data_IF_198534319600
#
_entry.id   IF_198534319600
#
_cell.length_a   1.000
_cell.length_b   1.000
_cell.length_c   1.000
_cell.angle_alpha   90.00
_cell.angle_beta   90.00
_cell.angle_gamma   90.00
#
_symmetry.space_group_name_H-M   'P 1'
#
loop_
_entity.id
_entity.type
_entity.pdbx_description
1 polymer ?
#
# COMPACT_ATOMS: atom_id res chain seq x y z
N UNK A 1 -1.88 17.73 12.40
CA UNK A 1 -3.19 16.23 12.75
C UNK A 1 -3.63 16.53 11.46
N UNK A 2 -4.85 17.44 11.60
CA UNK A 2 -5.54 17.79 10.15
C UNK A 2 -5.53 17.16 8.78
N UNK A 3 -4.59 17.31 8.33
CA UNK A 3 -3.68 17.56 7.06
C UNK A 3 -3.85 15.80 6.85
N UNK A 4 -2.77 15.13 7.40
CA UNK A 4 -2.69 13.84 7.49
C UNK A 4 -4.08 12.90 7.35
N UNK A 5 -4.75 13.14 8.45
CA UNK A 5 -6.40 12.19 8.44
C UNK A 5 -7.22 12.65 7.74
N UNK A 6 -7.25 13.99 7.10
CA UNK A 6 -7.90 14.42 6.32
C UNK A 6 -7.66 13.74 4.52
N UNK A 7 -6.02 13.24 4.34
CA UNK A 7 -5.58 12.45 3.44
C UNK A 7 -6.05 11.11 3.32
N UNK A 8 -5.65 10.38 4.72
CA UNK A 8 -6.17 8.99 5.14
C UNK A 8 -7.45 8.66 4.61
N UNK A 9 -8.36 9.96 5.23
CA UNK A 9 -9.80 9.27 5.17
C UNK A 9 -10.28 10.05 3.28
N UNK A 10 -9.64 10.81 2.99
CA UNK A 10 -10.13 10.66 1.33
C UNK A 10 -9.62 9.88 0.61
N UNK A 11 -8.85 9.44 0.92
CA UNK A 11 -7.86 8.25 0.09
C UNK A 11 -8.73 6.96 0.74
N UNK A 12 -9.18 6.90 1.60
CA UNK A 12 -10.21 5.54 1.68
C UNK A 12 -11.73 5.59 1.14
N UNK A 13 -11.81 6.82 1.44
CA UNK A 13 -13.32 7.28 0.72
C UNK A 13 -13.08 7.07 -0.87
N UNK A 14 -12.02 7.33 -1.19
CA UNK A 14 -11.81 7.67 -2.97
C UNK A 14 -11.90 5.93 -3.31
N UNK A 15 -10.91 5.06 -2.59
CA UNK A 15 -11.18 3.71 -3.22
C UNK A 15 -12.13 2.81 -3.06
N UNK A 16 -12.88 3.17 -1.64
CA UNK A 16 -14.20 2.37 -1.27
C UNK A 16 -15.13 2.42 -2.14
N UNK A 17 -15.57 4.36 -2.93
CA UNK A 17 -16.86 4.76 -3.19
C UNK A 17 -17.60 3.90 -4.14
N UNK A 18 -16.83 2.82 -4.52
CA UNK A 18 -17.37 2.25 -5.94
C UNK A 18 -18.36 0.63 -4.87
N UNK A 19 -17.35 0.30 -3.89
CA UNK A 19 -17.78 -0.76 -3.10
C UNK A 19 -19.28 -0.27 -2.26
N UNK A 20 -18.73 0.82 -1.57
CA UNK A 20 -20.00 1.28 -0.53
C UNK A 20 -21.20 2.06 -0.86
N UNK A 21 -20.94 3.04 -1.94
CA UNK A 21 -22.15 3.64 -2.61
C UNK A 21 -22.00 3.70 -4.42
N UNK A 22 -22.03 2.51 -4.90
CA UNK A 22 -21.87 2.31 -6.13
C UNK A 22 -23.17 2.87 -7.01
N UNK A 23 -24.21 2.98 -6.37
CA UNK A 23 -25.38 3.82 -6.92
C UNK A 23 -24.97 5.59 -7.10
N UNK A 24 -24.05 5.72 -5.91
CA UNK A 24 -23.23 6.71 -5.89
C UNK A 24 -22.19 7.61 -6.89
N UNK A 25 -21.75 5.89 -7.98
CA UNK A 25 -20.72 5.92 -8.06
C UNK A 25 -21.10 5.83 -9.81
N UNK A 26 -22.50 5.30 -9.81
CA UNK A 26 -22.52 5.25 -11.14
C UNK A 26 -23.33 6.61 -11.65
N UNK A 27 -23.84 7.51 -10.77
CA UNK A 27 -24.63 8.72 -10.94
C UNK A 27 -23.63 9.74 -11.66
N UNK A 28 -22.20 9.66 -11.01
CA UNK A 28 -21.21 10.50 -11.72
C UNK A 28 -20.70 10.69 -13.02
N UNK A 29 -21.02 9.27 -13.87
CA UNK A 29 -21.09 8.81 -15.32
C UNK A 29 -19.73 9.28 -15.39
N UNK A 30 -19.08 9.80 -16.73
CA UNK A 30 -17.99 10.05 -17.53
C UNK A 30 -17.19 11.02 -16.84
N UNK A 31 -17.50 11.87 -15.42
CA UNK A 31 -16.68 12.72 -14.54
C UNK A 31 -16.33 12.14 -13.15
N UNK A 32 -16.51 10.11 -13.03
CA UNK A 32 -16.72 9.81 -12.17
C UNK A 32 -15.16 9.27 -11.96
N UNK A 33 -14.00 8.88 -13.10
CA UNK A 33 -13.18 8.44 -13.03
C UNK A 33 -12.09 9.44 -12.45
N UNK A 34 -12.31 10.66 -13.50
CA UNK A 34 -11.12 11.75 -13.42
C UNK A 34 -11.41 12.37 -11.82
N UNK A 35 -12.41 12.34 -11.12
CA UNK A 35 -12.89 13.05 -10.15
C UNK A 35 -12.08 12.09 -8.77
N UNK A 36 -12.36 10.65 -9.46
CA UNK A 36 -11.55 9.73 -8.32
C UNK A 36 -10.03 9.97 -8.25
N UNK A 37 -9.36 10.06 -9.16
CA UNK A 37 -8.54 10.15 -9.40
C UNK A 37 -7.72 11.29 -9.14
N UNK A 38 -7.97 13.02 -9.38
CA UNK A 38 -7.79 13.58 -8.65
C UNK A 38 -8.07 13.48 -7.17
N UNK A 39 -9.02 12.80 -6.66
CA UNK A 39 -8.83 13.11 -5.01
C UNK A 39 -8.07 11.90 -4.72
N UNK A 40 -7.76 10.76 -4.95
CA UNK A 40 -6.52 10.22 -4.84
C UNK A 40 -5.10 11.03 -4.93
N UNK A 41 -4.84 11.58 -6.04
CA UNK A 41 -3.79 12.65 -5.96
C UNK A 41 -4.04 13.11 -4.78
N UNK A 42 -5.03 14.17 -4.94
CA UNK A 42 -4.67 15.34 -3.54
C UNK A 42 -4.79 14.59 -2.49
N UNK A 43 -4.81 13.20 -2.10
CA UNK A 43 -5.14 12.58 -0.74
C UNK A 43 -3.30 12.47 -0.29
N UNK A 44 -2.87 11.84 -1.64
CA UNK A 44 -1.34 11.64 -1.21
C UNK A 44 -0.25 12.84 -1.31
N UNK A 45 -1.23 14.10 -1.55
CA UNK A 45 -0.52 15.19 -1.61
C UNK A 45 -0.67 16.03 0.53
N UNK A 46 -1.99 15.57 0.58
CA UNK A 46 -2.41 15.96 1.58
C UNK A 46 -1.74 14.72 2.64
N UNK A 47 -1.68 13.42 2.86
CA UNK A 47 -0.74 12.85 3.64
C UNK A 47 0.81 13.09 3.55
N UNK A 48 1.24 13.33 2.61
CA UNK A 48 2.61 14.12 2.16
C UNK A 48 2.57 15.18 3.41
N UNK A 49 1.82 16.18 2.80
CA UNK A 49 2.27 17.48 3.78
C UNK A 49 2.26 17.24 4.92
N UNK A 50 1.00 16.85 5.36
CA UNK A 50 0.66 16.58 6.62
C UNK A 50 1.56 15.53 7.68
N UNK A 51 2.30 14.54 7.11
CA UNK A 51 2.92 13.48 7.78
C UNK A 51 4.27 14.91 8.40
N UNK A 52 4.59 15.10 7.15
CA UNK A 52 5.61 16.02 8.06
C UNK A 52 5.36 17.23 8.95
N UNK A 53 3.80 17.72 9.27
CA UNK A 53 3.63 18.62 10.18
C UNK A 53 3.40 17.91 11.59
N UNK A 54 3.12 16.60 11.53
CA UNK A 54 2.64 16.46 13.18
C UNK A 54 3.26 16.09 13.59
N UNK A 55 3.51 16.85 14.94
CA UNK A 55 4.15 16.40 16.13
C UNK A 55 3.37 15.73 17.15
N UNK A 56 4.09 14.81 17.77
CA UNK A 56 3.00 13.91 18.93
C UNK A 56 4.06 12.87 19.75
N UNK A 57 3.56 12.54 20.35
CA UNK A 57 4.09 10.99 21.22
C UNK A 57 5.08 9.92 20.32
N UNK A 58 5.83 9.65 21.37
CA UNK A 58 6.90 8.06 20.00
C UNK A 58 6.84 7.14 21.34
N UNK A 59 5.49 6.31 21.02
CA UNK A 59 5.76 5.25 21.41
C UNK A 59 6.69 4.02 21.86
N UNK A 60 7.47 3.94 20.74
CA UNK A 60 8.80 3.41 20.28
C UNK A 60 9.63 3.93 19.12
N UNK A 61 10.87 3.09 19.51
CA UNK A 61 12.14 3.65 18.16
C UNK A 61 12.31 2.80 17.76
N UNK A 62 12.74 3.34 16.47
CA UNK A 62 13.87 2.48 15.84
C UNK A 62 15.13 1.28 16.12
N UNK A 63 14.57 -0.18 15.65
CA UNK A 63 15.44 -1.05 16.57
C UNK A 63 16.34 -1.60 15.49
N UNK A 64 17.75 -1.94 16.06
CA UNK A 64 18.65 -2.03 14.58
C UNK A 64 18.04 -3.70 14.26
N UNK A 65 17.62 -4.60 15.20
CA UNK A 65 16.95 -6.11 14.91
C UNK A 65 15.83 -5.95 13.84
N UNK A 66 15.36 -5.20 14.01
CA UNK A 66 13.62 -4.62 13.64
C UNK A 66 13.74 -4.07 11.92
N UNK A 67 14.80 -3.56 11.95
CA UNK A 67 14.96 -3.09 10.58
C UNK A 67 15.02 -4.06 9.51
N UNK A 68 16.08 -5.42 9.94
CA UNK A 68 15.82 -6.23 8.64
C UNK A 68 14.65 -6.97 8.28
N UNK A 69 13.99 -7.01 9.21
CA UNK A 69 12.48 -7.53 8.74
C UNK A 69 11.77 -6.96 8.06
N UNK A 70 11.56 -5.31 9.11
CA UNK A 70 11.07 -3.91 7.65
C UNK A 70 11.47 -4.21 6.53
N UNK A 71 12.78 -4.11 6.00
CA UNK A 71 13.26 -4.59 4.90
C UNK A 71 12.75 -5.66 4.19
N UNK A 72 12.85 -6.71 4.64
CA UNK A 72 12.42 -8.01 4.12
C UNK A 72 10.67 -7.85 3.56
N UNK A 73 9.71 -7.53 4.60
CA UNK A 73 8.49 -7.11 4.54
C UNK A 73 8.30 -6.26 3.16
N UNK A 74 8.97 -5.31 3.33
CA UNK A 74 8.83 -4.28 2.03
C UNK A 74 9.20 -4.84 0.77
N UNK A 75 10.80 -5.56 0.99
CA UNK A 75 10.50 -6.58 -0.51
C UNK A 75 9.76 -7.34 -0.86
N UNK A 76 9.29 -8.62 0.12
CA UNK A 76 8.00 -9.00 -0.58
C UNK A 76 6.89 -8.09 -1.36
N UNK A 77 6.77 -7.44 -0.38
CA UNK A 77 5.34 -6.16 -0.73
C UNK A 77 5.83 -6.10 -2.11
N UNK A 78 7.13 -5.61 -2.92
CA UNK A 78 7.40 -4.97 -3.66
C UNK A 78 7.36 -6.44 -4.98
N UNK A 79 7.86 -7.21 -4.46
CA UNK A 79 8.05 -8.78 -4.79
C UNK A 79 6.22 -9.15 -5.07
N UNK A 80 5.64 -9.19 -4.67
CA UNK A 80 3.98 -9.51 -4.29
C UNK A 80 3.16 -8.51 -5.80
N UNK A 81 3.58 -6.72 -5.72
CA UNK A 81 3.09 -5.94 -6.99
C UNK A 81 3.17 -6.33 -8.05
N UNK A 82 4.96 -6.96 -8.27
CA UNK A 82 5.80 -6.95 -9.60
C UNK A 82 5.08 -8.46 -10.03
N UNK A 83 4.85 -8.91 -9.27
CA UNK A 83 4.04 -10.61 -9.40
C UNK A 83 2.55 -10.88 -9.99
N UNK A 84 2.27 -9.21 -9.52
CA UNK A 84 0.91 -9.53 -10.21
C UNK A 84 0.68 -8.38 -11.25
N UNK A 85 2.17 -7.93 -11.80
CA UNK A 85 2.16 -6.87 -13.45
C UNK A 85 2.68 -8.10 -14.45
N UNK A 86 3.33 -9.25 -13.41
CA UNK A 86 4.33 -10.31 -15.10
C UNK A 86 3.34 -10.91 -15.25
N UNK A 87 2.10 -11.55 -14.03
CA UNK A 87 1.64 -13.14 -14.16
C UNK A 87 2.60 -13.56 -13.09
N UNK A 88 3.33 -13.50 -12.42
CA UNK A 88 4.12 -14.72 -11.57
C UNK A 88 2.97 -15.85 -11.08
N UNK A 89 3.69 -17.07 -10.80
CA UNK A 89 3.16 -18.09 -9.89
C UNK A 89 2.30 -17.73 -8.55
N UNK A 90 3.04 -16.77 -7.57
CA UNK A 90 2.76 -16.48 -6.46
C UNK A 90 1.33 -15.82 -6.89
N UNK A 91 1.19 -15.18 -7.87
CA UNK A 91 -0.47 -14.99 -7.66
C UNK A 91 -1.78 -15.46 -7.65
N UNK A 92 -1.20 -16.47 -7.81
CA UNK A 92 -2.50 -17.99 -7.62
C UNK A 92 -2.86 -18.38 -6.14
N UNK A 93 -1.76 -17.70 -5.36
CA UNK A 93 -2.25 -17.87 -3.94
C UNK A 93 -2.23 -16.49 -3.13
N UNK A 94 -2.17 -15.08 -3.63
CA UNK A 94 -2.55 -14.11 -3.06
C UNK A 94 -3.77 -13.57 -4.12
N UNK A 95 -4.96 -13.50 -3.64
CA UNK A 95 -6.55 -13.35 -3.92
C UNK A 95 -6.06 -11.61 -4.43
N UNK A 96 -5.71 -10.70 -3.54
CA UNK A 96 -5.52 -9.69 -3.80
C UNK A 96 -4.12 -9.00 -3.34
N UNK A 97 -3.26 -9.19 -4.26
CA UNK A 97 -1.45 -8.91 -4.48
C UNK A 97 -1.43 -7.02 -3.89
N UNK A 98 -2.25 -6.65 -4.43
CA UNK A 98 -1.96 -5.24 -4.22
C UNK A 98 -2.04 -4.82 -3.19
N UNK A 99 -3.07 -5.15 -2.22
CA UNK A 99 -3.77 -4.46 -0.87
C UNK A 99 -2.96 -5.84 0.11
N UNK A 100 -2.16 -6.85 -0.41
CA UNK A 100 -1.88 -7.88 0.29
C UNK A 100 -0.38 -7.08 0.36
N UNK A 101 0.31 -6.57 -0.18
CA UNK A 101 1.60 -5.69 -0.75
C UNK A 101 1.29 -4.42 0.21
N UNK A 102 0.34 -3.85 0.46
CA UNK A 102 0.16 -2.15 1.51
C UNK A 102 0.17 -2.78 2.93
N UNK A 103 -0.72 -3.92 2.41
CA UNK A 103 -0.87 -4.13 4.45
C UNK A 103 0.63 -4.71 4.61
N UNK A 104 1.91 -5.73 4.14
CA UNK A 104 2.98 -5.46 4.69
C UNK A 104 3.81 -4.61 4.74
N UNK A 105 3.82 -3.70 3.85
CA UNK A 105 4.21 -2.62 3.55
C UNK A 105 4.19 -1.15 4.77
N UNK A 106 2.37 -1.39 5.30
CA UNK A 106 2.63 -0.72 6.24
C UNK A 106 2.53 -1.31 7.70
N UNK A 107 2.62 -2.49 7.55
CA UNK A 107 3.47 -3.17 8.79
C UNK A 107 4.54 -2.89 9.37
N UNK A 108 5.48 -3.16 7.96
CA UNK A 108 6.98 -2.92 8.21
C UNK A 108 7.28 -1.60 8.38
N UNK A 109 6.38 -0.26 8.28
CA UNK A 109 6.66 1.16 8.41
C UNK A 109 6.58 0.82 9.89
N UNK A 110 5.05 0.37 10.46
CA UNK A 110 5.00 0.20 12.32
C UNK A 110 5.84 -0.33 12.63
N UNK A 111 7.01 -1.65 12.38
CA UNK A 111 7.58 -1.85 13.31
C UNK A 111 8.70 -1.42 13.72
N UNK A 112 8.87 0.09 12.86
CA UNK A 112 10.14 0.62 13.01
C UNK A 112 9.80 1.78 13.50
N UNK A 113 8.72 2.38 13.00
CA UNK A 113 8.62 4.15 13.04
C UNK A 113 6.78 4.18 14.45
N UNK A 114 6.98 4.38 15.39
CA UNK A 114 6.48 4.38 16.65
C UNK A 114 5.56 5.91 16.90
N UNK A 115 5.60 6.62 15.98
CA UNK A 115 5.78 7.87 16.43
C UNK A 115 4.05 8.41 15.98
N UNK A 116 3.56 9.51 16.67
CA UNK A 116 2.01 9.92 16.13
C UNK A 116 2.11 9.11 14.63
N UNK A 117 2.46 10.51 13.32
CA UNK A 117 2.20 10.36 12.33
C UNK A 117 2.06 9.35 11.64
N UNK A 118 3.29 8.34 11.65
CA UNK A 118 3.08 6.86 11.37
C UNK A 118 2.40 5.94 11.77
N UNK A 119 1.60 6.16 12.93
CA UNK A 119 0.21 5.32 13.52
C UNK A 119 -0.67 5.91 12.50
N UNK A 120 -1.06 7.48 12.29
CA UNK A 120 -1.99 7.73 11.63
C UNK A 120 -1.95 7.19 9.96
N UNK A 121 -0.46 7.38 9.77
CA UNK A 121 -0.88 6.62 8.01
C UNK A 121 -0.36 5.49 7.81
N UNK A 122 0.65 5.13 8.78
CA UNK A 122 0.35 3.55 8.47
C UNK A 122 -0.90 2.68 8.60
N UNK A 123 -1.44 3.42 10.57
CA UNK A 123 -2.31 2.49 11.05
C UNK A 123 -3.91 2.60 10.20
N UNK A 124 -3.86 3.86 9.77
CA UNK A 124 -5.03 4.32 8.67
C UNK A 124 -5.10 3.44 7.54
N UNK A 125 -3.33 3.60 6.41
CA UNK A 125 -3.81 2.83 5.51
C UNK A 125 -4.18 0.64 5.36
N UNK A 126 -3.36 0.44 7.01
CA UNK A 126 -3.53 -0.78 7.13
C UNK A 126 -5.52 -1.29 7.43
N UNK A 127 -5.59 -0.59 8.30
CA UNK A 127 -7.09 -0.75 8.30
C UNK A 127 -7.79 -0.51 6.92
N UNK A 128 -7.56 0.76 6.04
CA UNK A 128 -8.24 0.91 4.91
C UNK A 128 -8.11 -0.37 3.86
N UNK A 129 -7.04 -1.06 3.81
CA UNK A 129 -6.51 -2.22 2.87
C UNK A 129 -7.37 -3.56 3.48
N UNK A 130 -7.51 -3.26 4.94
CA UNK A 130 -8.23 -4.75 5.49
C UNK A 130 -9.33 -4.42 4.77
N UNK A 131 -10.23 -3.35 5.48
CA UNK A 131 -11.52 -3.16 4.82
C UNK A 131 -11.90 -3.42 3.80
N UNK A 132 -10.85 -2.97 2.97
CA UNK A 132 -11.10 -3.02 1.53
C UNK A 132 -11.10 -4.79 0.59
N UNK A 133 -10.11 -5.72 1.32
CA UNK A 133 -10.30 -6.74 1.06
C UNK A 133 -11.68 -7.39 2.04
N UNK A 134 -11.62 -7.25 2.85
CA UNK A 134 -13.33 -7.61 3.55
C UNK A 134 -14.61 -7.22 2.64
N UNK A 135 -15.05 -5.84 2.38
CA UNK A 135 -15.74 -5.69 1.20
C UNK A 135 -15.98 -6.16 -0.01
N UNK A 136 -14.22 -6.70 -0.21
CA UNK A 136 -14.37 -7.09 -2.17
C UNK A 136 -14.37 -8.57 -2.21
N UNK A 137 -14.10 -9.25 -0.71
CA UNK A 137 -14.33 -10.88 -0.36
C UNK A 137 -16.17 -10.95 -0.18
N UNK A 138 -16.74 -9.76 0.28
CA UNK A 138 -17.93 -10.25 0.58
C UNK A 138 -19.07 -9.70 -0.59
N UNK A 139 -18.33 -8.90 -1.72
CA UNK A 139 -19.13 -8.75 -2.81
C UNK A 139 -19.29 -9.48 -4.23
N UNK A 140 -17.82 -10.11 -3.83
CA UNK A 140 -17.14 -10.60 -5.53
C UNK A 140 -16.73 -11.84 -4.87
N UNK A 141 -17.25 -13.24 -6.41
CA UNK A 141 -16.85 -14.47 -5.79
C UNK A 141 -15.74 -14.44 -6.13
N UNK A 142 -14.80 -16.16 -5.30
CA UNK A 142 -13.93 -16.48 -5.83
C UNK A 142 -13.27 -16.46 -7.01
N UNK A 143 -12.64 -15.85 -7.10
CA UNK A 143 -12.20 -16.11 -9.24
C UNK A 143 -11.98 -17.77 -9.04
N UNK A 144 -12.12 -18.50 -10.15
CA UNK A 144 -11.78 -20.29 -10.23
C UNK A 144 -10.01 -19.58 -10.36
N UNK A 145 -9.19 -20.75 -9.74
CA UNK A 145 -7.87 -20.57 -9.45
C UNK A 145 -7.72 -21.42 -10.80
N UNK A 146 -7.39 -20.60 -11.47
CA UNK A 146 -6.43 -21.67 -13.43
C UNK A 146 -5.04 -22.22 -12.43
N UNK A 147 -5.34 -23.43 -13.44
CA UNK A 147 -3.81 -24.28 -13.48
C UNK A 147 -3.21 -23.86 -14.12
N UNK A 148 -1.75 -22.82 -13.94
CA UNK A 148 -1.10 -22.16 -15.38
C UNK A 148 0.46 -23.00 -14.87
N UNK A 149 0.95 -23.17 -15.52
CA UNK A 149 2.51 -23.77 -15.11
C UNK A 149 3.49 -22.55 -14.78
N UNK A 150 4.38 -22.98 -14.39
CA UNK A 150 5.17 -21.47 -13.55
C UNK A 150 6.09 -21.83 -15.07
N UNK A 151 6.22 -20.45 -15.43
CA UNK A 151 6.85 -19.63 -16.52
C UNK A 151 8.14 -18.84 -15.85
N UNK A 152 9.25 -19.29 -15.94
CA UNK A 152 10.47 -18.81 -15.52
C UNK A 152 10.82 -17.68 -15.33
N UNK A 153 10.62 -16.92 -16.60
CA UNK A 153 10.96 -15.80 -17.04
C UNK A 153 9.92 -15.06 -16.47
N UNK A 154 8.84 -14.90 -16.11
CA UNK A 154 7.71 -13.93 -15.60
C UNK A 154 8.24 -13.99 -14.23
N UNK A 155 9.06 -14.95 -13.04
CA UNK A 155 9.18 -15.25 -12.33
C UNK A 155 10.11 -14.34 -12.09
N UNK A 156 11.13 -14.42 -12.47
CA UNK A 156 12.59 -13.59 -12.65
C UNK A 156 12.37 -12.40 -13.18
N UNK A 157 11.05 -11.99 -13.83
CA UNK A 157 10.76 -10.39 -14.28
C UNK A 157 10.54 -10.09 -12.62
N UNK A 158 9.54 -10.65 -12.15
CA UNK A 158 9.01 -9.90 -10.75
C UNK A 158 9.96 -10.21 -9.95
N UNK A 159 10.79 -11.09 -9.73
CA UNK A 159 11.84 -10.88 -8.47
C UNK A 159 13.26 -9.72 -8.93
N UNK A 160 13.18 -9.45 -10.24
CA UNK A 160 14.16 -8.14 -10.46
C UNK A 160 13.45 -7.08 -10.73
N UNK A 161 12.87 -6.82 -10.76
CA UNK A 161 11.22 -5.87 -10.48
C UNK A 161 11.58 -5.19 -9.44
N UNK A 162 11.00 -6.41 -8.40
CA UNK A 162 11.17 -6.11 -7.24
C UNK A 162 12.26 -5.57 -6.39
N UNK A 163 13.57 -6.02 -6.33
CA UNK A 163 15.06 -5.67 -6.35
C UNK A 163 15.01 -4.35 -6.93
N UNK A 164 15.20 -3.65 -8.17
CA UNK A 164 15.15 -2.78 -8.91
C UNK A 164 14.14 -1.04 -7.88
N UNK A 165 13.38 -1.68 -8.12
CA UNK A 165 12.52 -0.70 -7.02
C UNK A 165 12.50 -0.93 -5.73
N UNK A 166 12.77 -1.82 -5.10
CA UNK A 166 13.18 -1.54 -3.69
C UNK A 166 14.75 -0.52 -3.40
N UNK A 167 15.25 -1.32 -4.34
CA UNK A 167 16.72 0.29 -4.43
C UNK A 167 16.63 1.67 -5.00
N UNK A 168 15.43 1.69 -5.82
CA UNK A 168 14.75 3.15 -6.05
C UNK A 168 14.24 3.57 -5.06
N UNK A 169 13.76 3.05 -4.54
CA UNK A 169 12.73 3.37 -3.47
C UNK A 169 13.73 4.02 -2.17
N UNK A 170 14.39 2.93 -1.40
CA UNK A 170 15.39 3.09 -0.61
C UNK A 170 16.78 4.48 -1.70
N UNK A 171 16.85 4.41 -1.73
CA UNK A 171 17.73 5.74 -2.38
C UNK A 171 17.07 7.13 -2.09
N UNK A 172 15.71 6.63 -2.71
CA UNK A 172 14.89 8.21 -2.56
C UNK A 172 14.36 8.32 -1.26
N UNK A 173 14.50 7.54 -0.26
CA UNK A 173 14.51 7.38 1.13
C UNK A 173 15.39 8.24 1.68
N UNK A 174 16.68 7.85 1.10
CA UNK A 174 18.30 7.95 1.68
C UNK A 174 18.46 9.86 1.12
N UNK A 175 17.65 10.17 0.07
CA UNK A 175 17.78 11.61 -0.22
C UNK A 175 16.80 12.04 0.09
N UNK A 176 15.73 11.42 0.85
CA UNK A 176 14.68 12.59 1.53
C UNK A 176 15.18 12.73 3.21
N UNK A 177 15.90 12.49 3.47
CA UNK A 177 16.88 12.02 4.90
C UNK A 177 15.97 11.20 5.96
N UNK A 178 15.41 10.03 4.92
CA UNK A 178 14.81 8.68 6.21
C UNK A 178 15.63 7.57 5.63
N UNK A 179 16.81 7.42 5.90
CA UNK A 179 17.87 6.00 5.51
C UNK A 179 16.98 4.41 5.85
N UNK A 180 17.27 3.74 4.68
CA UNK A 180 16.54 2.31 5.34
C UNK A 180 17.31 1.28 5.78
N UNK A 181 18.84 1.92 6.06
CA UNK A 181 19.49 1.37 6.93
C UNK A 181 20.12 1.86 7.70
N UNK A 182 19.64 1.21 8.90
CA UNK A 182 19.84 1.64 10.17
C UNK A 182 21.62 2.21 10.24
#
# INVERSE_FOLDING_TARGET
>A
MGWLGSGVLLWSVAHLLKRVAPTWRSRMGGAGRPLVALSIIGSVVLMTLGYQQVDGPVWWVRQSGLVGINNLLVLVGFYIIASSLTGAHITRFVRHPQLTAIKLWAVAHLLVNGDLASLILFGGLLIWAVLAVVLINRQDERPVREQRPIVWVREMGAFSAAIVIYGLVGYAHGMLGYPVHG
#
